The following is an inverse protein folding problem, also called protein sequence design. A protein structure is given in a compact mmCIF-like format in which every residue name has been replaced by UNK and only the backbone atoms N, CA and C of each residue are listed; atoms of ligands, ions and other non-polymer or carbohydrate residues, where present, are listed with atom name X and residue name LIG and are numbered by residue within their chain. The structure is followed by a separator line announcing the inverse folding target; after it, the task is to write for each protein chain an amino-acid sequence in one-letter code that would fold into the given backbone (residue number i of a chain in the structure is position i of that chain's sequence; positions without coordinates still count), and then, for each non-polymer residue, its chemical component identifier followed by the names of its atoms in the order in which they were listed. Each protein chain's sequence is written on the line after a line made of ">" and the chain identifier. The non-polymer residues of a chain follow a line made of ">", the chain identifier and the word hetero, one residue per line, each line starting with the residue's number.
data_IF_233045652366
#
_entry.id   IF_233045652366
#
_cell.length_a   1.000
_cell.length_b   1.000
_cell.length_c   1.000
_cell.angle_alpha   90.00
_cell.angle_beta   90.00
_cell.angle_gamma   90.00
#
_symmetry.space_group_name_H-M   'P 1'
#
loop_
_entity.id
_entity.type
_entity.pdbx_description
1 polymer ?
#
# COMPACT_ATOMS: atom_id res chain seq x y z
N UNK A 1 2.42 8.23 17.02
CA UNK A 1 1.22 7.84 17.49
C UNK A 1 1.15 6.31 16.75
N UNK A 2 1.78 4.82 16.79
CA UNK A 2 1.65 4.06 15.67
C UNK A 2 0.20 3.47 15.00
N UNK A 3 -0.47 4.46 14.16
CA UNK A 3 -1.72 3.99 13.55
C UNK A 3 -1.80 2.70 12.98
N UNK A 4 -0.84 2.13 12.80
CA UNK A 4 -0.87 0.60 11.87
C UNK A 4 -1.37 -0.60 12.61
N UNK A 5 -1.73 -0.23 14.35
CA UNK A 5 -1.49 -1.47 14.84
C UNK A 5 -2.51 -2.17 14.99
N UNK A 6 -3.21 -3.22 14.45
CA UNK A 6 -4.09 -3.59 14.48
C UNK A 6 -5.43 -3.58 13.22
N UNK A 7 -4.73 -3.12 12.18
CA UNK A 7 -5.53 -2.72 10.88
C UNK A 7 -4.68 -3.87 10.06
N UNK A 8 -5.79 -4.80 9.31
CA UNK A 8 -5.47 -4.99 7.91
C UNK A 8 -5.65 -4.30 6.68
N UNK A 9 -6.18 -3.78 6.69
CA UNK A 9 -6.24 -2.89 5.50
C UNK A 9 -6.04 -1.59 5.57
N UNK A 10 -5.19 -1.62 4.86
CA UNK A 10 -3.95 0.22 5.11
C UNK A 10 -4.41 0.94 3.63
N UNK A 11 -4.57 2.38 3.81
CA UNK A 11 -4.54 3.49 3.54
C UNK A 11 -2.86 3.36 2.66
N UNK A 12 -3.29 4.36 1.40
CA UNK A 12 -2.32 4.62 0.92
C UNK A 12 -1.58 5.46 1.63
N UNK A 13 -1.48 6.55 2.68
CA UNK A 13 -0.43 6.72 3.33
C UNK A 13 -0.17 6.16 4.03
N UNK A 14 -1.19 5.12 5.07
CA UNK A 14 -0.27 4.09 5.62
C UNK A 14 0.01 3.19 5.00
N UNK A 15 0.22 2.52 4.03
CA UNK A 15 1.36 1.62 3.33
C UNK A 15 2.43 2.63 2.94
N UNK A 16 2.02 3.60 2.58
CA UNK A 16 3.64 4.29 2.34
C UNK A 16 4.55 4.78 3.09
N UNK A 17 3.60 5.21 4.74
CA UNK A 17 4.56 5.09 6.20
C UNK A 17 5.11 3.94 6.32
N UNK A 18 4.05 2.97 6.15
CA UNK A 18 5.05 1.32 6.33
C UNK A 18 5.81 1.09 5.68
N UNK A 19 5.88 1.28 4.42
CA UNK A 19 6.96 0.80 3.26
C UNK A 19 8.36 1.95 3.60
N UNK A 20 8.26 3.33 4.43
CA UNK A 20 8.98 3.75 4.26
C UNK A 20 9.40 5.00 2.70
N UNK A 21 8.43 4.83 2.42
CA UNK A 21 8.40 5.51 1.06
C UNK A 21 7.03 6.43 1.33
N UNK A 22 7.57 7.65 -0.19
CA UNK A 22 6.65 8.99 -0.05
C UNK A 22 5.17 8.19 -0.53
N UNK A 23 4.27 9.19 -0.01
CA UNK A 23 2.82 8.69 -0.13
C UNK A 23 2.64 9.05 -1.68
N UNK A 24 3.11 9.97 -2.29
CA UNK A 24 3.29 10.16 -4.01
C UNK A 24 3.81 9.51 -4.76
N UNK A 25 4.75 8.84 -4.07
CA UNK A 25 4.87 7.99 -4.99
C UNK A 25 4.50 6.53 -5.16
N UNK A 26 3.72 6.06 -4.24
CA UNK A 26 2.80 5.02 -3.72
C UNK A 26 1.51 5.21 -4.69
N UNK A 27 0.98 6.59 -5.00
CA UNK A 27 -0.32 6.67 -5.25
C UNK A 27 0.23 7.01 -7.62
N UNK A 28 1.47 7.33 -7.61
CA UNK A 28 1.95 7.74 -9.22
C UNK A 28 1.64 5.92 -9.13
N UNK A 29 2.24 4.93 -8.45
CA UNK A 29 2.52 3.53 -8.40
C UNK A 29 1.55 3.06 -8.46
N UNK A 30 0.18 3.22 -7.88
CA UNK A 30 -0.78 2.91 -8.30
C UNK A 30 -2.17 2.74 -9.20
N UNK A 31 -1.91 3.93 -9.88
CA UNK A 31 -2.74 4.33 -11.06
C UNK A 31 -2.36 3.07 -12.32
N UNK A 32 -3.78 3.00 -12.57
CA UNK A 32 -3.61 1.56 -13.56
C UNK A 32 -3.11 1.64 -14.88
N UNK A 33 -2.70 3.11 -15.27
CA UNK A 33 -1.58 3.79 -16.61
C UNK A 33 -0.58 3.69 -15.86
N UNK A 34 0.30 2.81 -14.79
CA UNK A 34 1.49 3.80 -14.39
C UNK A 34 2.61 2.79 -15.39
N UNK A 35 3.90 2.91 -16.19
CA UNK A 35 4.53 2.29 -16.29
C UNK A 35 5.51 1.00 -15.36
N UNK A 36 5.46 1.65 -14.17
CA UNK A 36 6.03 0.76 -12.95
C UNK A 36 4.97 0.51 -11.61
N UNK A 37 4.38 -0.36 -11.99
CA UNK A 37 2.93 -0.10 -11.04
C UNK A 37 3.87 -0.75 -9.78
N UNK A 38 2.97 -0.41 -8.86
CA UNK A 38 3.44 -0.97 -7.21
C UNK A 38 3.30 -2.91 -6.95
N UNK A 39 3.95 -3.43 -6.93
CA UNK A 39 3.65 -5.01 -6.75
C UNK A 39 2.62 -5.58 -6.11
N UNK A 40 2.21 -5.27 -4.63
CA UNK A 40 1.09 -5.32 -4.14
C UNK A 40 0.26 -4.61 -4.51
N UNK A 41 -1.13 -5.53 -5.22
CA UNK A 41 -2.28 -5.20 -5.86
C UNK A 41 -3.29 -4.47 -5.02
N UNK A 42 -3.30 -2.70 -5.25
CA UNK A 42 -4.16 -2.37 -4.18
C UNK A 42 -5.71 -3.27 -4.52
N UNK A 43 -6.46 -3.16 -3.18
CA UNK A 43 -8.15 -3.83 -3.12
C UNK A 43 -9.03 -2.10 -3.42
N UNK A 44 -10.02 -2.27 -3.29
CA UNK A 44 -11.56 -1.49 -3.73
C UNK A 44 -12.38 -1.88 -2.22
N UNK A 45 -12.04 -0.76 -1.53
CA UNK A 45 -13.37 -1.61 -0.27
C UNK A 45 -14.04 -0.08 0.21
N UNK A 46 -15.62 -0.11 -0.23
CA UNK A 46 -16.70 0.85 -0.29
C UNK A 46 -15.93 2.11 -0.77
N UNK A 47 -15.28 2.18 -2.50
CA UNK A 47 -14.68 2.72 -3.53
C UNK A 47 -13.27 3.67 -2.84
N UNK A 48 -12.81 3.16 -1.61
CA UNK A 48 -11.29 3.65 -1.28
C UNK A 48 -10.76 2.58 -1.46
N UNK A 49 -9.15 3.14 -1.99
CA UNK A 49 -8.05 2.10 -2.55
C UNK A 49 -7.15 1.54 -0.96
N UNK A 50 -6.90 0.39 -1.06
CA UNK A 50 -6.50 -0.17 0.61
C UNK A 50 -5.59 -1.26 0.24
N UNK A 51 -4.50 -1.62 1.12
CA UNK A 51 -3.48 -1.94 1.02
C UNK A 51 -3.64 -3.21 1.40
N UNK A 52 -3.73 -4.66 1.60
CA UNK A 52 -3.73 -5.96 2.67
C UNK A 52 -2.47 -5.59 3.19
N UNK A 53 -2.05 -5.70 4.79
CA UNK A 53 -0.64 -5.87 5.15
C UNK A 53 -0.20 -7.36 4.99
N UNK A 54 -0.65 -8.16 5.01
CA UNK A 54 -0.53 -9.01 4.96
C UNK A 54 0.46 -9.77 3.51
N UNK A 55 -0.02 -9.26 2.49
CA UNK A 55 0.54 -9.12 0.76
C UNK A 55 1.69 -8.50 0.95
N UNK A 56 1.71 -6.50 2.13
CA UNK A 56 2.74 -6.13 1.78
C UNK A 56 3.62 -6.82 2.62
N UNK A 57 3.41 -7.72 3.82
CA UNK A 57 4.49 -8.07 4.80
C UNK A 57 5.14 -9.43 4.30
N UNK A 58 4.32 -9.89 3.22
CA UNK A 58 5.01 -11.30 1.80
C UNK A 58 5.96 -10.32 0.64
N UNK A 59 5.72 -9.28 0.94
CA UNK A 59 6.17 -8.57 -0.39
C UNK A 59 7.77 -8.27 -0.18
N UNK A 60 7.75 -7.74 1.56
CA UNK A 60 8.94 -6.95 2.11
C UNK A 60 9.72 -8.36 2.20
N UNK A 61 9.37 -9.37 2.93
CA UNK A 61 9.95 -10.72 2.95
C UNK A 61 10.57 -11.38 1.86
N UNK A 62 9.95 -10.94 0.70
CA UNK A 62 10.61 -11.69 -0.73
C UNK A 62 11.55 -10.95 -1.35
N UNK A 63 11.72 -9.86 -0.98
CA UNK A 63 13.05 -8.46 -1.21
C UNK A 63 14.35 -8.77 -0.58
#
# INVERSE_FOLDING_TARGET
>A
MDEVKGKRLLNVTETARYLGIAPGTLYNRSCRKTKHPFPVKAKRVGGSVRFDKKELDAYIDSI
#
